data_IF_151798627509
#
_entry.id   IF_151798627509
#
_cell.length_a   1.000
_cell.length_b   1.000
_cell.length_c   1.000
_cell.angle_alpha   90.00
_cell.angle_beta   90.00
_cell.angle_gamma   90.00
#
_symmetry.space_group_name_H-M   'P 1'
#
loop_
_entity.id
_entity.type
_entity.pdbx_description
1 polymer ?
#
# COMPACT_ATOMS: atom_id res chain seq x y z
N UNK A 1 -4.27 3.23 14.34
CA UNK A 1 -5.08 1.89 15.07
C UNK A 1 -4.35 0.97 16.43
N UNK A 2 -3.06 1.02 16.59
CA UNK A 2 -2.60 1.09 17.74
C UNK A 2 -3.35 1.80 19.26
N UNK A 3 -3.17 2.84 18.82
CA UNK A 3 -4.04 3.74 19.66
C UNK A 3 -5.66 3.28 20.10
N UNK A 4 -6.34 3.04 18.49
CA UNK A 4 -7.95 2.68 18.01
C UNK A 4 -7.98 1.34 19.16
N UNK A 5 -7.01 0.43 18.64
CA UNK A 5 -6.89 -0.88 19.55
C UNK A 5 -6.75 -1.15 20.71
N UNK A 6 -5.85 -0.04 21.96
CA UNK A 6 -5.71 -0.15 22.96
C UNK A 6 -6.91 0.11 23.62
N UNK A 7 -7.63 1.10 22.78
CA UNK A 7 -8.99 1.69 23.41
C UNK A 7 -9.94 0.74 23.08
N UNK A 8 -10.39 -0.77 22.72
CA UNK A 8 -10.75 -1.32 22.67
C UNK A 8 -11.47 -1.31 21.14
N UNK A 9 -11.25 -0.40 20.29
CA UNK A 9 -11.94 0.13 18.95
C UNK A 9 -11.48 -0.58 18.20
N UNK A 10 -11.89 -1.57 16.89
CA UNK A 10 -11.72 -2.13 15.91
C UNK A 10 -12.08 -1.36 14.56
N UNK A 11 -11.45 -1.24 13.56
CA UNK A 11 -11.90 -0.26 12.60
C UNK A 11 -13.41 -1.01 11.21
N UNK A 12 -12.87 -2.19 11.70
CA UNK A 12 -13.46 -3.17 10.54
C UNK A 12 -13.59 -3.05 9.03
N UNK A 13 -13.63 -1.96 8.38
CA UNK A 13 -13.60 -1.39 7.38
C UNK A 13 -12.16 -1.07 6.79
N UNK A 14 -11.50 -1.00 6.97
CA UNK A 14 -9.91 -0.34 6.96
C UNK A 14 -9.34 -0.26 5.63
N UNK A 15 -9.97 0.53 4.70
CA UNK A 15 -9.26 0.82 3.45
C UNK A 15 -9.04 2.04 2.78
N UNK A 16 -8.51 2.58 1.37
CA UNK A 16 -8.11 3.89 1.14
C UNK A 16 -8.87 5.13 1.31
N UNK A 17 -10.20 4.08 1.38
CA UNK A 17 -11.23 5.38 0.84
C UNK A 17 -11.39 6.18 2.75
N UNK A 18 -11.12 5.39 3.52
CA UNK A 18 -11.45 5.88 5.11
C UNK A 18 -9.82 6.38 5.59
N UNK A 19 -8.61 6.80 4.49
CA UNK A 19 -7.56 7.41 4.75
C UNK A 19 -7.68 8.54 4.11
N UNK A 20 -7.42 9.73 4.81
CA UNK A 20 -7.24 11.30 4.30
C UNK A 20 -6.04 10.94 4.69
N UNK A 21 -5.39 12.21 3.18
CA UNK A 21 -4.21 12.58 3.07
C UNK A 21 -4.20 13.67 2.73
N UNK A 22 -3.10 14.72 3.47
CA UNK A 22 -2.43 16.20 3.17
C UNK A 22 -2.41 15.83 1.61
N UNK A 23 -3.23 16.62 0.10
CA UNK A 23 -2.59 16.88 -1.22
C UNK A 23 -1.34 17.22 -1.53
N UNK A 24 -0.78 16.46 -2.17
CA UNK A 24 0.71 16.56 -2.76
C UNK A 24 1.50 15.60 -2.91
N UNK A 25 3.01 15.86 -2.86
CA UNK A 25 3.79 14.24 -3.15
C UNK A 25 4.55 14.21 -1.13
N UNK A 26 3.55 14.92 -0.59
CA UNK A 26 4.50 14.91 1.03
C UNK A 26 2.88 14.77 1.73
N UNK A 27 3.45 13.08 2.46
CA UNK A 27 2.35 12.69 3.46
C UNK A 27 2.59 13.20 5.34
N UNK A 28 2.63 15.03 5.32
CA UNK A 28 2.22 15.86 6.56
C UNK A 28 1.08 14.88 7.22
N UNK A 29 0.38 14.84 6.57
CA UNK A 29 -0.74 14.64 7.76
C UNK A 29 -1.88 13.49 7.43
N UNK A 30 -2.01 12.12 7.76
CA UNK A 30 -2.71 11.53 7.56
C UNK A 30 -3.77 11.08 8.88
N UNK A 31 -5.39 11.05 8.24
CA UNK A 31 -6.17 10.49 9.53
C UNK A 31 -7.05 9.84 8.93
N UNK A 32 -7.56 8.33 10.08
CA UNK A 32 -8.16 7.54 9.43
C UNK A 32 -9.60 7.85 10.07
N UNK A 33 -10.44 7.83 8.97
CA UNK A 33 -11.90 8.07 9.26
C UNK A 33 -12.66 6.76 9.34
N UNK A 34 -14.27 7.12 9.24
CA UNK A 34 -15.25 6.10 9.03
C UNK A 34 -14.72 4.87 10.17
N UNK A 35 -14.30 5.24 11.12
CA UNK A 35 -14.63 3.67 12.21
C UNK A 35 -15.72 3.23 11.92
N UNK A 36 -15.91 1.80 11.70
CA UNK A 36 -17.67 1.15 11.50
C UNK A 36 -18.00 1.30 12.41
N UNK A 37 -19.14 2.74 12.33
CA UNK A 37 -20.61 2.08 12.49
C UNK A 37 -21.69 1.33 11.79
N UNK A 38 -20.68 0.65 10.83
CA UNK A 38 -21.23 -0.45 9.80
C UNK A 38 -21.66 -1.86 10.42
N UNK A 39 -22.03 -1.81 11.86
CA UNK A 39 -23.18 -3.15 12.12
C UNK A 39 -24.18 -2.62 11.21
N UNK A 40 -24.67 -1.76 10.30
CA UNK A 40 -25.32 -1.58 9.55
C UNK A 40 -25.50 -2.91 8.01
N UNK A 41 -24.67 -3.24 7.81
CA UNK A 41 -24.43 -4.16 6.99
C UNK A 41 -24.64 -5.51 7.62
N UNK A 42 -24.79 -5.54 8.50
CA UNK A 42 -25.03 -7.11 9.44
C UNK A 42 -26.32 -6.95 9.50
N UNK A 43 -27.50 -6.25 9.12
CA UNK A 43 -28.85 -6.49 8.90
C UNK A 43 -28.86 -6.26 6.98
N UNK A 44 -28.22 -6.41 6.31
CA UNK A 44 -28.68 -6.65 5.15
C UNK A 44 -28.03 -7.77 4.73
N UNK A 45 -27.04 -8.51 4.93
CA UNK A 45 -26.02 -9.54 4.84
C UNK A 45 -27.20 -10.85 5.46
N UNK A 46 -27.99 -10.39 6.58
CA UNK A 46 -28.91 -11.36 7.81
C UNK A 46 -30.06 -11.36 6.58
N UNK A 47 -30.87 -10.83 6.62
CA UNK A 47 -32.31 -10.78 5.21
C UNK A 47 -31.64 -11.33 4.25
N UNK A 48 -30.61 -10.98 3.18
CA UNK A 48 -30.27 -11.99 2.55
C UNK A 48 -29.99 -13.49 2.49
N UNK A 49 -29.70 -13.82 3.61
CA UNK A 49 -29.41 -15.52 4.47
C UNK A 49 -30.43 -15.76 4.32
N UNK A 50 -31.65 -15.23 5.31
CA UNK A 50 -32.79 -15.41 5.85
C UNK A 50 -34.09 -16.09 5.06
N UNK A 51 -33.67 -15.32 4.15
CA UNK A 51 -34.85 -15.65 2.33
C UNK A 51 -34.25 -16.42 1.46
N UNK A 52 -33.31 -17.36 1.45
CA UNK A 52 -33.48 -18.91 1.12
C UNK A 52 -33.21 -18.34 -0.25
N UNK A 53 -32.40 -17.29 -0.98
CA UNK A 53 -32.45 -16.87 -2.30
C UNK A 53 -30.57 -17.11 -2.72
N UNK A 54 -30.35 -18.40 -2.19
CA UNK A 54 -28.82 -18.61 -2.85
C UNK A 54 -28.80 -18.62 -4.14
N UNK A 55 -29.60 -18.58 -4.69
CA UNK A 55 -29.02 -18.45 -6.53
C UNK A 55 -29.04 -17.18 -6.29
N UNK A 56 -29.47 -16.44 -5.89
CA UNK A 56 -28.74 -14.74 -6.10
C UNK A 56 -27.61 -14.20 -5.47
N UNK A 57 -27.60 -14.88 -4.44
CA UNK A 57 -26.76 -14.85 -2.97
C UNK A 57 -24.94 -14.84 -3.62
N UNK A 58 -24.74 -14.95 -5.48
CA UNK A 58 -23.60 -14.56 -5.81
C UNK A 58 -23.47 -13.15 -5.35
N UNK A 59 -24.58 -11.70 -5.69
CA UNK A 59 -24.43 -10.31 -5.84
C UNK A 59 -24.15 -10.02 -4.31
N UNK A 60 -24.55 -10.33 -2.94
CA UNK A 60 -24.53 -9.75 -1.70
C UNK A 60 -22.82 -9.77 -1.45
N UNK A 61 -22.23 -11.52 -1.38
CA UNK A 61 -21.06 -11.34 -1.23
C UNK A 61 -20.03 -10.46 -2.13
N UNK A 62 -20.31 -10.48 -3.39
CA UNK A 62 -19.63 -9.83 -4.29
C UNK A 62 -19.50 -8.44 -4.15
N UNK A 63 -20.50 -7.58 -3.34
CA UNK A 63 -20.49 -6.15 -3.51
C UNK A 63 -19.86 -6.05 -2.21
N UNK A 64 -19.76 -7.11 -1.29
CA UNK A 64 -18.70 -6.48 0.21
C UNK A 64 -17.53 -6.62 0.07
N UNK A 65 -17.08 -7.77 -1.21
CA UNK A 65 -15.73 -8.13 -0.57
C UNK A 65 -14.85 -7.10 -1.27
N UNK A 66 -14.40 -6.27 -0.60
CA UNK A 66 -13.34 -5.29 -0.48
C UNK A 66 -11.90 -6.01 -0.90
N UNK A 67 -11.09 -5.73 -1.65
CA UNK A 67 -9.52 -6.41 -1.51
C UNK A 67 -8.78 -6.19 -0.43
N UNK A 68 -9.60 -5.55 0.56
CA UNK A 68 -8.45 -5.09 1.72
C UNK A 68 -8.86 -5.95 3.20
N UNK A 69 -10.30 -6.65 2.63
CA UNK A 69 -10.72 -7.54 3.98
C UNK A 69 -9.94 -9.11 4.43
N UNK A 70 -10.09 -9.16 5.35
CA UNK A 70 -9.51 -10.29 5.68
C UNK A 70 -10.55 -11.23 5.84
N UNK A 71 -9.57 -12.68 5.55
CA UNK A 71 -10.26 -13.96 5.39
C UNK A 71 -11.71 -14.53 6.35
N UNK A 72 -11.42 -13.90 7.78
CA UNK A 72 -12.07 -14.37 8.79
C UNK A 72 -13.29 -13.07 8.71
N UNK A 73 -13.36 -11.86 8.05
CA UNK A 73 -14.39 -11.47 8.17
C UNK A 73 -15.09 -11.30 6.50
N UNK A 74 -14.80 -12.00 5.63
CA UNK A 74 -15.38 -12.65 4.50
C UNK A 74 -15.91 -13.78 4.30
N UNK A 75 -15.45 -14.80 4.88
CA UNK A 75 -16.54 -15.99 5.33
C UNK A 75 -16.56 -16.35 6.82
N UNK A 76 -17.18 -15.32 7.46
CA UNK A 76 -18.23 -15.56 8.54
C UNK A 76 -18.87 -16.24 8.61
N UNK A 77 -18.90 -16.86 9.68
CA UNK A 77 -20.77 -17.34 9.83
C UNK A 77 -21.54 -15.92 11.10
N UNK A 78 -22.59 -16.16 10.78
CA UNK A 78 -23.27 -15.39 11.84
C UNK A 78 -23.01 -15.24 13.15
N UNK A 79 -22.97 -14.42 13.34
CA UNK A 79 -22.73 -14.05 15.51
C UNK A 79 -20.85 -14.44 15.43
N UNK A 80 -20.16 -14.12 14.74
CA UNK A 80 -18.96 -14.83 14.82
C UNK A 80 -18.81 -13.09 14.67
N UNK A 81 -17.21 -12.97 15.68
CA UNK A 81 -17.20 -11.40 15.92
C UNK A 81 -15.36 -11.69 16.17
N UNK A 82 -14.74 -11.22 14.67
CA UNK A 82 -13.73 -11.27 14.81
C UNK A 82 -12.81 -10.26 15.38
N UNK A 83 -11.84 -10.38 15.75
CA UNK A 83 -10.63 -9.37 16.98
C UNK A 83 -10.33 -8.48 15.64
N UNK A 84 -9.45 -7.63 16.40
CA UNK A 84 -8.62 -6.69 15.97
C UNK A 84 -7.39 -6.97 14.76
N UNK A 85 -6.82 -8.19 14.61
CA UNK A 85 -6.36 -8.94 13.86
C UNK A 85 -6.58 -8.61 12.28
N UNK A 86 -7.84 -7.98 12.08
CA UNK A 86 -8.53 -8.28 10.79
C UNK A 86 -8.19 -6.62 10.35
N UNK A 87 -8.12 -5.87 10.99
CA UNK A 87 -7.18 -4.44 10.40
C UNK A 87 -6.05 -4.61 10.27
N UNK A 88 -5.56 -5.62 10.60
CA UNK A 88 -3.81 -5.52 10.51
C UNK A 88 -3.80 -6.27 9.01
N UNK A 89 -4.91 -7.23 8.67
CA UNK A 89 -4.87 -7.73 7.56
C UNK A 89 -4.88 -6.38 6.38
N UNK A 90 -5.50 -5.57 6.70
CA UNK A 90 -6.26 -4.78 5.64
C UNK A 90 -5.12 -3.93 5.81
N UNK A 91 -3.94 -3.05 6.39
CA UNK A 91 -3.25 -2.65 6.94
C UNK A 91 -1.87 -3.19 5.37
N UNK A 92 -1.80 -4.52 5.73
CA UNK A 92 -0.98 -5.58 4.98
C UNK A 92 -1.27 -5.91 3.33
N UNK A 93 -2.98 -5.62 3.06
CA UNK A 93 -3.39 -5.43 1.74
C UNK A 93 -3.05 -4.54 1.45
N UNK A 94 -3.36 -3.22 1.95
CA UNK A 94 -3.34 -1.57 1.39
C UNK A 94 -1.50 -1.47 1.37
N UNK A 95 -0.43 -2.40 1.97
CA UNK A 95 1.01 -1.54 1.68
C UNK A 95 1.17 -2.37 0.83
N UNK A 96 0.67 -3.92 0.50
CA UNK A 96 0.79 -4.29 -1.01
C UNK A 96 0.63 -3.51 -1.77
N UNK A 97 -0.80 -2.88 -2.03
CA UNK A 97 -1.29 -1.97 -3.13
C UNK A 97 -0.04 -0.89 -3.06
N UNK A 98 0.20 -0.16 -2.11
CA UNK A 98 1.32 1.05 -2.19
C UNK A 98 2.40 0.98 -2.82
N UNK A 99 3.02 -0.34 -2.21
CA UNK A 99 4.26 -1.16 -3.12
C UNK A 99 4.21 -1.79 -4.14
N UNK A 100 3.29 -2.08 -4.81
CA UNK A 100 3.53 -2.63 -5.81
C UNK A 100 2.52 -1.86 -7.50
N UNK A 101 1.92 -1.03 -6.70
CA UNK A 101 0.72 -1.16 -7.63
C UNK A 101 -0.57 -2.08 -7.25
N UNK A 102 -0.66 -3.10 -7.20
CA UNK A 102 -1.02 -4.24 -7.49
C UNK A 102 -2.26 -4.91 -6.44
N UNK A 103 -3.32 -5.12 -6.48
CA UNK A 103 -3.99 -5.77 -5.21
C UNK A 103 -3.30 -7.29 -4.88
N UNK A 104 -3.12 -7.55 -3.68
CA UNK A 104 -2.39 -8.77 -3.52
C UNK A 104 -3.43 -9.76 -3.89
N UNK A 105 -4.69 -9.84 -3.76
CA UNK A 105 -5.80 -11.00 -4.44
C UNK A 105 -6.16 -10.63 -5.27
N UNK A 106 -6.04 -9.63 -5.92
CA UNK A 106 -7.13 -9.12 -6.80
C UNK A 106 -8.52 -8.50 -6.39
N UNK A 107 -9.57 -7.98 -7.37
CA UNK A 107 -10.76 -7.28 -7.13
C UNK A 107 -11.99 -7.87 -7.16
N UNK A 108 -12.68 -7.11 -6.10
CA UNK A 108 -14.58 -8.33 -5.75
C UNK A 108 -14.24 -9.76 -5.85
N UNK A 109 -15.30 -9.95 -6.60
CA UNK A 109 -15.06 -12.08 -6.76
C UNK A 109 -13.63 -12.64 -6.93
N UNK A 110 -12.38 -11.50 -7.46
CA UNK A 110 -11.02 -12.68 -8.03
C UNK A 110 -10.48 -12.18 -6.49
N UNK A 111 -10.85 -11.06 -5.59
CA UNK A 111 -10.22 -11.36 -3.99
C UNK A 111 -10.71 -12.40 -3.13
N UNK A 112 -12.30 -12.71 -3.23
CA UNK A 112 -12.86 -13.69 -2.26
C UNK A 112 -11.74 -14.82 -2.84
N UNK A 113 -12.11 -15.48 -3.99
CA UNK A 113 -11.49 -16.56 -4.85
C UNK A 113 -10.00 -16.99 -4.55
N UNK A 114 -9.43 -15.67 -4.77
CA UNK A 114 -7.94 -15.74 -4.22
C UNK A 114 -7.36 -15.73 -2.65
N UNK A 115 -8.03 -15.08 -2.07
CA UNK A 115 -8.19 -15.61 -0.69
C UNK A 115 -8.89 -16.83 0.22
N UNK A 116 -9.85 -17.51 -0.62
CA UNK A 116 -10.22 -18.79 -0.62
C UNK A 116 -9.18 -19.45 -0.19
N UNK A 117 -8.64 -19.87 -1.84
CA UNK A 117 -7.60 -20.50 -2.31
C UNK A 117 -5.72 -20.20 -1.99
N UNK A 118 -5.75 -19.15 -1.14
CA UNK A 118 -4.40 -19.19 -0.46
C UNK A 118 -4.01 -18.49 -1.51
N UNK A 119 -4.32 -17.57 -2.62
CA UNK A 119 -3.26 -17.72 -4.03
C UNK A 119 -3.37 -15.76 -3.52
N UNK A 120 -2.06 -15.71 -3.24
CA UNK A 120 -1.67 -14.00 -3.00
C UNK A 120 -0.36 -13.92 -4.74
N UNK A 121 -0.72 -12.78 -5.05
CA UNK A 121 0.25 -11.98 -6.48
C UNK A 121 1.65 -12.42 -5.54
N UNK A 122 2.96 -12.92 -6.56
CA UNK A 122 4.36 -12.71 -6.03
C UNK A 122 4.14 -11.59 -6.04
N UNK A 123 5.82 -11.33 -5.06
CA UNK A 123 6.21 -9.94 -5.00
C UNK A 123 7.10 -9.42 -6.24
N UNK A 124 6.63 -8.03 -6.85
CA UNK A 124 7.68 -7.58 -8.25
C UNK A 124 8.76 -7.44 -8.07
N UNK A 125 9.61 -8.15 -9.24
CA UNK A 125 11.25 -8.21 -8.74
C UNK A 125 11.39 -7.08 -8.95
N UNK A 126 11.19 -5.85 -9.61
CA UNK A 126 11.72 -4.29 -9.37
C UNK A 126 12.07 -3.51 -8.17
N UNK A 127 11.23 -4.19 -7.14
CA UNK A 127 11.28 -3.53 -5.53
C UNK A 127 12.80 -4.32 -5.51
N UNK A 128 13.38 -5.38 -5.03
CA UNK A 128 14.80 -6.20 -5.26
C UNK A 128 16.06 -6.38 -6.35
N UNK A 129 15.21 -5.99 -7.32
CA UNK A 129 16.51 -5.84 -8.28
C UNK A 129 17.34 -4.77 -8.59
N UNK A 130 17.11 -3.73 -7.46
CA UNK A 130 18.46 -2.61 -7.47
C UNK A 130 19.04 -2.38 -5.92
N UNK A 131 20.06 -3.11 -5.97
CA UNK A 131 20.19 -3.25 -4.72
C UNK A 131 20.14 -2.24 -3.52
N UNK A 132 20.57 -0.84 -4.37
CA UNK A 132 20.25 0.18 -2.74
C UNK A 132 19.33 0.11 -2.12
N UNK A 133 17.84 -0.37 -3.00
CA UNK A 133 16.62 -0.26 -2.70
C UNK A 133 16.57 -1.59 -1.72
N UNK A 134 16.77 -2.72 -2.71
CA UNK A 134 16.40 -4.23 -1.97
C UNK A 134 16.48 -4.51 -0.40
N UNK A 135 17.54 -3.85 0.21
CA UNK A 135 17.70 -4.02 1.88
C UNK A 135 15.89 -4.01 2.58
N UNK A 136 15.69 -2.22 2.37
CA UNK A 136 14.45 -1.57 3.19
C UNK A 136 13.23 -2.48 2.49
N UNK A 137 13.37 -2.59 0.81
CA UNK A 137 12.26 -3.43 -0.17
C UNK A 137 12.14 -4.81 0.73
N UNK A 138 13.13 -5.78 1.23
CA UNK A 138 12.65 -6.82 1.78
C UNK A 138 12.23 -6.94 3.63
N UNK A 139 12.83 -5.44 3.95
CA UNK A 139 12.00 -5.58 5.34
C UNK A 139 10.30 -5.10 5.24
N UNK A 140 10.13 -4.28 4.69
CA UNK A 140 8.28 -3.94 3.84
C UNK A 140 7.92 -5.56 4.01
N UNK A 141 8.71 -6.22 2.62
CA UNK A 141 7.92 -7.48 2.29
C UNK A 141 7.73 -8.56 3.47
N UNK A 142 8.80 -7.86 4.45
CA UNK A 142 8.53 -9.12 5.38
C UNK A 142 7.66 -9.10 6.20
N UNK A 143 7.32 -7.80 6.38
CA UNK A 143 6.01 -6.76 7.21
C UNK A 143 4.77 -7.28 6.95
N UNK A 144 4.42 -6.97 5.35
CA UNK A 144 3.54 -7.64 4.82
C UNK A 144 3.01 -8.79 4.51
N UNK A 145 4.14 -10.03 4.43
CA UNK A 145 3.90 -10.89 4.59
C UNK A 145 3.23 -11.50 5.96
N UNK A 146 3.92 -10.79 6.81
CA UNK A 146 3.08 -11.30 8.01
C UNK A 146 1.84 -10.96 8.92
N UNK A 147 1.56 -9.66 8.46
CA UNK A 147 0.10 -9.12 8.25
C UNK A 147 -1.20 -9.87 7.50
N UNK A 148 -0.38 -10.69 6.52
CA UNK A 148 -1.14 -11.47 5.41
C UNK A 148 -1.29 -12.93 5.81
N UNK A 149 -1.00 -12.88 7.29
CA UNK A 149 -0.98 -14.39 7.80
C UNK A 149 -2.58 -15.00 7.71
N UNK A 150 -2.74 -16.12 6.81
CA UNK A 150 -4.33 -16.38 7.20
C UNK A 150 -4.39 -16.52 8.77
N UNK A 151 -3.63 -17.13 9.21
CA UNK A 151 -4.08 -17.39 11.04
C UNK A 151 -4.09 -15.97 11.72
N UNK A 152 -4.89 -15.48 12.14
CA UNK A 152 -4.98 -14.40 12.81
C UNK A 152 -3.96 -13.84 14.11
N UNK A 153 -3.96 -15.20 14.56
CA UNK A 153 -2.94 -15.19 15.70
C UNK A 153 -1.40 -14.98 15.59
N UNK A 154 -1.36 -15.32 14.00
CA UNK A 154 0.14 -14.85 13.36
C UNK A 154 0.21 -14.03 12.74
N UNK A 155 -0.44 -12.89 13.01
CA UNK A 155 -0.56 -11.76 12.65
C UNK A 155 0.29 -10.50 13.49
N UNK A 156 1.49 -9.58 13.30
CA UNK A 156 1.54 -8.91 14.38
C UNK A 156 0.64 -8.05 14.66
N UNK A 157 0.71 -7.86 16.49
CA UNK A 157 -0.39 -6.53 16.93
C UNK A 157 0.02 -4.72 15.93
N UNK A 158 -0.71 -4.42 15.82
CA UNK A 158 -1.01 -2.49 15.41
C UNK A 158 0.34 -1.96 16.55
N UNK A 159 0.63 -2.67 17.74
CA UNK A 159 1.75 -2.06 18.51
C UNK A 159 2.78 -2.54 18.30
N UNK A 160 3.20 -3.82 17.48
CA UNK A 160 4.11 -4.15 17.02
C UNK A 160 4.71 -3.99 15.80
N UNK A 161 3.55 -3.60 14.88
CA UNK A 161 3.89 -2.52 13.32
C UNK A 161 4.39 -1.71 13.35
N UNK A 162 4.02 -0.82 14.88
CA UNK A 162 4.61 0.86 15.32
C UNK A 162 6.43 0.95 15.70
N UNK A 163 7.00 -0.59 16.34
CA UNK A 163 7.73 -1.07 16.55
C UNK A 163 8.85 -1.32 15.43
N UNK A 164 8.01 -1.90 14.52
CA UNK A 164 8.75 -2.90 13.80
C UNK A 164 8.91 -1.43 11.92
N UNK A 165 8.00 -0.58 12.19
CA UNK A 165 8.07 0.40 11.71
C UNK A 165 8.75 1.41 11.84
N UNK A 166 9.09 1.34 13.46
CA UNK A 166 10.39 2.53 13.75
C UNK A 166 11.74 2.27 13.89
N UNK A 167 11.85 0.69 12.99
CA UNK A 167 13.39 0.17 13.30
C UNK A 167 13.85 0.30 11.49
N UNK A 168 12.63 0.32 10.53
CA UNK A 168 13.08 1.41 9.14
C UNK A 168 14.30 2.11 9.24
N UNK A 169 15.21 1.99 8.47
CA UNK A 169 16.22 2.39 8.12
C UNK A 169 15.69 3.21 6.23
N UNK A 170 14.78 4.45 6.59
CA UNK A 170 14.18 5.19 5.13
C UNK A 170 14.45 6.55 5.19
N UNK A 171 14.59 7.45 3.95
CA UNK A 171 14.56 8.68 3.94
C UNK A 171 13.35 9.26 4.36
N UNK A 172 13.71 10.40 5.61
CA UNK A 172 12.34 11.20 5.75
C UNK A 172 12.47 12.99 5.32
N UNK A 173 12.71 12.97 4.35
CA UNK A 173 13.21 13.85 3.49
C UNK A 173 12.15 14.48 2.74
N UNK A 174 11.84 15.89 2.33
CA UNK A 174 10.05 16.41 1.69
C UNK A 174 10.44 16.31 0.12
N UNK A 175 9.49 15.71 -0.37
CA UNK A 175 9.47 15.58 -2.41
C UNK A 175 9.45 16.63 -2.77
N UNK A 176 10.00 16.42 -3.82
CA UNK A 176 9.72 17.80 -4.92
C UNK A 176 9.13 16.84 -5.92
N UNK A 177 8.12 17.59 -6.97
CA UNK A 177 7.87 17.38 -8.60
C UNK A 177 8.95 18.10 -9.87
N UNK A 178 9.51 17.29 -10.59
CA UNK A 178 10.26 17.95 -11.27
C UNK A 178 10.00 17.31 -12.95
N UNK A 179 10.78 17.95 -13.69
CA UNK A 179 10.34 17.11 -15.01
C UNK A 179 12.07 16.77 -15.30
N UNK A 180 12.20 15.13 -16.06
CA UNK A 180 13.92 14.96 -16.86
C UNK A 180 13.76 15.36 -18.05
N UNK A 181 14.50 16.54 -18.12
CA UNK A 181 14.70 17.75 -19.31
C UNK A 181 16.04 16.71 -20.25
N UNK A 182 16.56 16.64 -19.61
CA UNK A 182 18.00 15.88 -20.10
C UNK A 182 18.98 15.12 -19.85
N UNK A 183 18.73 14.01 -20.70
CA UNK A 183 19.85 12.53 -20.37
C UNK A 183 21.69 13.43 -20.66
N UNK A 184 22.26 12.61 -20.12
CA UNK A 184 23.76 12.35 -20.27
C UNK A 184 24.23 10.66 -20.33
N UNK A 185 25.45 10.72 -21.00
CA UNK A 185 26.43 9.61 -20.64
C UNK A 185 25.32 8.55 -20.77
N UNK A 186 25.15 8.47 -21.88
CA UNK A 186 24.30 6.97 -22.84
C UNK A 186 22.67 7.18 -22.06
N UNK A 187 22.11 8.02 -21.36
CA UNK A 187 21.21 7.56 -20.37
C UNK A 187 21.39 7.03 -18.77
N UNK A 188 22.44 7.06 -18.55
CA UNK A 188 23.01 6.41 -17.00
C UNK A 188 22.66 7.63 -15.96
N UNK A 189 22.79 8.95 -16.55
CA UNK A 189 22.47 10.09 -15.61
C UNK A 189 21.45 11.10 -16.18
N UNK A 190 21.43 12.15 -15.84
CA UNK A 190 20.84 13.40 -16.38
C UNK A 190 20.13 14.68 -15.13
N UNK A 191 19.65 14.95 -15.69
CA UNK A 191 18.86 16.79 -14.75
C UNK A 191 17.31 16.20 -14.97
N UNK A 192 16.90 16.88 -13.50
CA UNK A 192 15.49 17.22 -13.15
C UNK A 192 15.52 18.48 -13.24
N UNK A 193 14.39 18.78 -13.98
CA UNK A 193 14.28 20.53 -13.42
C UNK A 193 13.07 20.37 -12.71
N UNK A 194 13.56 20.77 -11.66
CA UNK A 194 12.58 21.19 -10.39
C UNK A 194 12.19 22.76 -10.70
N UNK A 195 10.94 23.25 -9.68
CA UNK A 195 10.52 24.68 -9.46
C UNK A 195 11.54 25.41 -9.50
N UNK A 196 12.41 25.41 -8.49
CA UNK A 196 13.61 26.15 -8.08
C UNK A 196 15.32 25.95 -8.79
N UNK A 197 14.80 24.73 -8.78
CA UNK A 197 16.82 24.49 -8.76
C UNK A 197 17.02 23.12 -9.81
N UNK A 198 17.31 23.04 -10.84
CA UNK A 198 17.93 21.96 -11.48
C UNK A 198 18.77 21.05 -10.70
N UNK A 199 18.12 19.40 -10.75
CA UNK A 199 19.37 18.19 -9.86
C UNK A 199 19.82 17.14 -10.81
N UNK A 200 20.72 17.11 -10.73
CA UNK A 200 21.10 16.07 -10.86
C UNK A 200 20.59 14.42 -10.51
N UNK A 201 20.11 13.39 -11.57
CA UNK A 201 20.39 11.74 -11.01
C UNK A 201 21.26 11.15 -11.39
N UNK A 202 21.00 10.31 -11.07
CA UNK A 202 21.85 8.32 -11.43
C UNK A 202 20.32 7.55 -11.88
N UNK A 203 20.32 6.93 -12.83
CA UNK A 203 19.04 5.69 -12.72
C UNK A 203 19.54 5.17 -12.02
N UNK A 204 20.82 4.69 -11.05
CA UNK A 204 20.70 3.89 -10.04
C UNK A 204 19.75 4.51 -8.82
N UNK A 205 19.62 5.55 -8.60
CA UNK A 205 18.58 6.51 -7.39
C UNK A 205 17.08 5.98 -8.34
N UNK A 206 16.92 5.57 -9.21
CA UNK A 206 15.01 5.29 -9.67
C UNK A 206 14.94 4.24 -8.64
N UNK A 207 13.94 4.62 -8.35
CA UNK A 207 12.93 2.97 -7.84
C UNK A 207 11.46 3.18 -8.67
N UNK A 208 11.05 1.70 -8.97
CA UNK A 208 9.58 1.59 -9.18
C UNK A 208 10.02 0.97 -10.75
N UNK A 209 9.02 0.52 -11.01
CA UNK A 209 8.62 -0.48 -12.54
C UNK A 209 9.03 0.63 -13.58
N UNK A 210 8.49 1.62 -13.39
CA UNK A 210 9.14 2.39 -14.74
C UNK A 210 10.29 3.06 -14.64
N UNK A 211 10.75 2.93 -15.53
CA UNK A 211 12.23 4.48 -16.07
C UNK A 211 11.80 4.72 -16.82
N UNK A 212 13.15 5.94 -16.04
CA UNK A 212 12.84 7.49 -17.61
C UNK A 212 13.91 7.03 -18.77
N UNK A 213 12.65 7.37 -19.76
CA UNK A 213 12.94 7.13 -21.28
C UNK A 213 13.66 8.08 -21.86
N UNK A 214 14.98 8.11 -22.84
CA UNK A 214 15.84 9.06 -23.28
C UNK A 214 14.90 10.01 -24.02
N UNK A 215 13.90 9.04 -24.71
CA UNK A 215 12.73 9.73 -25.59
C UNK A 215 11.53 10.54 -24.93
N UNK A 216 11.63 10.77 -23.99
CA UNK A 216 10.00 11.36 -23.35
C UNK A 216 10.71 11.91 -22.08
N UNK A 217 9.94 12.93 -22.18
CA UNK A 217 9.90 13.60 -20.78
C UNK A 217 9.01 13.36 -19.57
N UNK A 218 9.65 12.92 -18.43
CA UNK A 218 9.05 12.17 -17.31
C UNK A 218 8.48 12.89 -16.20
N UNK A 219 7.84 13.28 -15.99
CA UNK A 219 7.35 13.98 -14.84
C UNK A 219 8.00 13.01 -13.52
N UNK A 220 8.57 13.27 -12.71
CA UNK A 220 9.13 12.55 -11.40
C UNK A 220 9.45 13.01 -9.98
N UNK A 221 9.35 12.03 -9.15
CA UNK A 221 8.81 12.35 -7.76
C UNK A 221 10.25 12.18 -7.20
N UNK A 222 11.19 13.49 -6.34
CA UNK A 222 12.20 12.74 -5.91
C UNK A 222 12.58 13.97 -4.52
N UNK A 223 14.06 13.25 -3.78
CA UNK A 223 13.88 14.36 -2.57
C UNK A 223 15.66 15.12 -3.43
N UNK A 224 15.71 16.33 -3.04
CA UNK A 224 17.26 16.60 -3.39
C UNK A 224 18.08 16.72 -2.06
N UNK A 225 19.15 16.13 -2.47
CA UNK A 225 20.53 16.22 -1.60
C UNK A 225 21.88 17.43 -1.95
N UNK A 226 22.50 17.94 -0.36
CA UNK A 226 23.53 18.56 -1.56
C UNK A 226 24.72 17.66 -2.10
N UNK A 227 24.84 18.43 -3.20
CA UNK A 227 26.00 17.88 -3.93
C UNK A 227 27.09 18.64 -5.15
N UNK A 228 28.02 18.38 -5.61
CA UNK A 228 28.67 19.70 -6.36
C UNK A 228 29.21 18.71 -7.61
N UNK A 229 29.03 19.81 -8.78
CA UNK A 229 28.70 21.06 -8.83
C UNK A 229 27.32 21.18 -8.56
N UNK A 230 26.23 20.19 -8.76
CA UNK A 230 24.34 20.37 -8.30
C UNK A 230 24.24 19.67 -7.27
N UNK A 231 23.10 19.44 -6.84
CA UNK A 231 22.88 18.80 -5.68
C UNK A 231 21.96 17.65 -6.42
N UNK A 232 22.01 16.67 -5.52
CA UNK A 232 21.54 15.14 -6.49
C UNK A 232 20.05 14.56 -6.20
N UNK A 233 19.58 14.33 -6.65
CA UNK A 233 18.18 13.68 -6.52
C UNK A 233 18.43 12.07 -6.32
N UNK A 234 17.38 12.03 -4.95
CA UNK A 234 17.31 10.39 -4.78
C UNK A 234 16.18 10.20 -3.60
N UNK A 235 15.29 8.88 -3.65
CA UNK A 235 15.51 8.55 -4.63
C UNK A 235 14.56 9.28 -5.89
N UNK A 236 14.45 8.46 -6.83
CA UNK A 236 13.95 9.34 -8.53
C UNK A 236 12.70 8.02 -8.65
N UNK A 237 11.21 9.01 -8.27
CA UNK A 237 10.38 7.63 -8.86
C UNK A 237 9.53 8.50 -10.07
N UNK A 238 8.87 7.66 -10.82
CA UNK A 238 8.73 8.11 -12.63
C UNK A 238 7.24 8.19 -11.73
N UNK A 239 6.50 8.60 -12.24
CA UNK A 239 5.01 9.19 -11.83
C UNK A 239 4.59 8.70 -13.36
N UNK A 240 3.15 8.29 -12.75
CA UNK A 240 2.53 7.55 -14.17
C UNK A 240 1.62 8.89 -14.54
N UNK A 241 1.55 9.14 -16.13
CA UNK A 241 1.09 10.29 -17.04
C UNK A 241 -0.57 9.69 -17.01
#
# INVERSE_FOLDING_TARGET
MAASHRAGVIHRDLKPSNIMASAGVNLHNLKITDFGIATLTEEVFDEAARAGDLTRSTSGTVRGASPFMAPEMMFREPGENPGPAIDIWSIGAMMFKLLTGEFPFGVYLEAAVNVRNRTRKPWPVFMTSNAQFAPLARELQTIVDRCLSYDPSGRPSAADLVERCQDLCYLAVDRKVGEIDKFIQNGYSGFIDGESDTVFFSVESVYGATQPDMNANRTVCYSSFPGTPRPRAHPVIVLKS
#
